data_IF_193317674755
#
_entry.id   IF_193317674755
#
_cell.length_a   1.000
_cell.length_b   1.000
_cell.length_c   1.000
_cell.angle_alpha   90.00
_cell.angle_beta   90.00
_cell.angle_gamma   90.00
#
_symmetry.space_group_name_H-M   'P 1'
#
loop_
_entity.id
_entity.type
_entity.pdbx_description
1 polymer ?
#
# COMPACT_ATOMS: atom_id res chain seq x y z
N UNK A 1 -6.18 -9.19 16.54
CA UNK A 1 -4.95 -8.12 16.68
C UNK A 1 -4.11 -8.59 15.31
N UNK A 2 -4.36 -9.08 14.83
CA UNK A 2 -4.37 -9.69 13.20
C UNK A 2 -4.88 -8.39 11.86
N UNK A 3 -5.72 -7.98 12.50
CA UNK A 3 -6.44 -6.53 11.52
C UNK A 3 -5.34 -5.12 11.68
N UNK A 4 -5.39 -5.16 12.88
CA UNK A 4 -4.64 -3.83 13.51
C UNK A 4 -3.20 -3.96 12.76
N UNK A 5 -2.28 -4.94 12.39
CA UNK A 5 -1.31 -5.06 12.06
C UNK A 5 -1.03 -4.93 10.64
N UNK A 6 -1.82 -5.02 9.56
CA UNK A 6 -2.28 -5.14 8.31
C UNK A 6 -2.42 -3.73 7.99
N UNK A 7 -3.32 -2.75 8.55
CA UNK A 7 -3.56 -1.11 8.47
C UNK A 7 -2.47 -0.64 9.31
N UNK A 8 -1.90 -0.98 9.69
CA UNK A 8 -0.15 -0.52 9.85
C UNK A 8 0.78 -0.38 8.76
N UNK A 9 0.61 -1.59 8.26
CA UNK A 9 1.51 -1.82 7.08
C UNK A 9 1.17 -1.23 6.00
N UNK A 10 0.29 -1.00 5.54
CA UNK A 10 -0.49 -0.59 4.93
C UNK A 10 -0.36 1.16 4.60
N UNK A 11 -0.68 1.25 5.83
CA UNK A 11 -0.20 3.06 6.51
C UNK A 11 1.23 3.44 5.90
N UNK A 12 2.48 2.16 6.33
CA UNK A 12 3.49 2.47 6.29
C UNK A 12 3.67 2.44 4.48
N UNK A 13 3.36 1.92 4.09
CA UNK A 13 3.38 1.91 2.77
C UNK A 13 2.77 3.12 1.61
N UNK A 14 1.60 3.60 2.04
CA UNK A 14 1.38 4.85 1.85
C UNK A 14 2.25 5.96 2.02
N UNK A 15 2.93 5.98 3.50
CA UNK A 15 3.78 6.93 4.35
C UNK A 15 4.84 7.11 3.01
N UNK A 16 5.72 6.38 2.26
CA UNK A 16 6.89 6.17 1.68
C UNK A 16 6.64 6.81 0.16
N UNK A 17 5.09 6.13 0.02
CA UNK A 17 4.51 6.74 -1.51
C UNK A 17 4.09 8.45 -1.40
N UNK A 18 3.99 8.49 -0.29
CA UNK A 18 2.93 9.85 -0.02
C UNK A 18 4.90 10.73 0.50
N UNK A 19 6.05 10.61 0.82
CA UNK A 19 7.01 11.01 1.11
C UNK A 19 7.73 11.39 -0.47
N UNK A 20 7.26 10.60 -1.35
CA UNK A 20 7.56 10.66 -2.69
C UNK A 20 6.81 11.77 -3.24
N UNK A 21 5.96 11.67 -3.32
CA UNK A 21 4.73 13.10 -3.70
C UNK A 21 5.14 14.33 -3.00
N UNK A 22 5.46 14.57 -1.42
CA UNK A 22 6.02 15.62 -0.77
C UNK A 22 7.37 16.41 -0.76
N UNK A 23 7.92 15.73 -2.21
CA UNK A 23 9.63 15.62 -1.74
C UNK A 23 10.35 15.40 -0.36
N UNK A 24 9.40 15.25 0.45
CA UNK A 24 10.00 14.72 1.66
C UNK A 24 11.59 13.91 2.01
N UNK A 25 12.30 14.49 2.44
CA UNK A 25 13.70 13.86 2.54
C UNK A 25 14.73 13.82 1.44
N UNK A 26 16.19 14.28 1.77
CA UNK A 26 17.15 14.18 1.46
C UNK A 26 17.51 13.40 0.50
N UNK A 27 16.74 12.09 0.64
CA UNK A 27 17.33 11.01 -0.59
C UNK A 27 16.00 10.74 -1.20
N UNK A 28 16.09 10.15 -2.50
CA UNK A 28 15.33 10.11 -2.92
C UNK A 28 14.59 8.49 -3.33
N UNK A 29 13.58 8.51 -2.96
CA UNK A 29 12.57 7.10 -2.79
C UNK A 29 12.37 6.73 -4.40
N UNK A 30 12.86 5.65 -4.62
CA UNK A 30 12.70 4.91 -5.61
C UNK A 30 11.87 4.06 -5.84
N UNK A 31 11.02 4.10 -7.19
CA UNK A 31 10.39 2.55 -7.80
C UNK A 31 10.51 1.74 -7.11
N UNK A 32 11.73 1.00 -6.81
CA UNK A 32 11.86 -0.16 -6.39
C UNK A 32 11.39 -0.26 -5.05
N UNK A 33 11.59 0.84 -3.82
CA UNK A 33 11.72 1.11 -2.74
C UNK A 33 9.81 1.24 -2.15
N UNK A 34 9.21 1.85 -3.34
CA UNK A 34 7.89 2.10 -3.36
C UNK A 34 6.98 0.18 -3.42
N UNK A 35 7.80 -0.49 -4.27
CA UNK A 35 7.51 -1.89 -5.05
C UNK A 35 7.46 -3.04 -3.64
N UNK A 36 8.69 -2.69 -3.09
CA UNK A 36 9.10 -3.84 -2.62
C UNK A 36 7.78 -3.34 -0.66
N UNK A 37 7.76 -1.88 -0.53
CA UNK A 37 6.61 -1.80 0.41
C UNK A 37 5.62 -2.17 0.62
N UNK A 38 5.23 -2.56 -0.96
CA UNK A 38 3.35 -2.97 -1.44
C UNK A 38 3.56 -4.21 -1.14
N UNK A 39 4.91 -5.01 -2.04
CA UNK A 39 5.30 -6.18 -1.61
C UNK A 39 5.27 -7.47 -0.71
N UNK A 40 5.24 -6.58 0.50
CA UNK A 40 5.47 -6.63 2.07
C UNK A 40 4.06 -6.81 2.67
N UNK A 41 3.36 -5.84 1.83
CA UNK A 41 1.63 -5.86 2.15
C UNK A 41 0.96 -7.45 1.55
N UNK A 42 1.47 -7.95 0.38
CA UNK A 42 0.90 -8.73 0.10
C UNK A 42 1.50 -10.47 0.93
N UNK A 43 2.39 -9.97 1.03
CA UNK A 43 2.95 -11.22 1.85
C UNK A 43 2.25 -11.57 3.37
N UNK A 44 1.12 -10.49 3.46
CA UNK A 44 0.48 -10.79 4.86
C UNK A 44 -0.36 -11.78 4.88
N UNK A 45 -0.38 -12.83 5.30
CA UNK A 45 -1.21 -13.92 6.06
C UNK A 45 -2.72 -13.32 6.01
N UNK A 46 -2.46 -12.45 7.13
CA UNK A 46 -4.18 -11.53 7.61
C UNK A 46 -4.76 -11.04 6.37
N UNK A 47 -4.57 -11.18 4.99
CA UNK A 47 -5.32 -10.36 3.50
C UNK A 47 -6.14 -11.56 3.28
N UNK A 48 -5.29 -12.95 3.78
CA UNK A 48 -6.32 -14.27 3.14
C UNK A 48 -7.35 -14.16 3.31
N UNK A 49 -8.57 -13.06 4.01
CA UNK A 49 -9.65 -13.25 4.13
C UNK A 49 -10.79 -12.03 3.72
N UNK A 50 -9.79 -11.18 3.05
CA UNK A 50 -10.07 -9.94 2.58
C UNK A 50 -9.68 -9.48 0.89
N UNK A 51 -9.95 -10.49 -0.35
CA UNK A 51 -9.76 -10.35 -1.77
C UNK A 51 -9.57 -8.99 -2.11
N UNK A 52 -10.70 -7.92 -2.22
CA UNK A 52 -10.65 -6.43 -2.37
C UNK A 52 -9.09 -6.07 -1.79
N UNK A 53 -8.87 -6.42 -0.87
CA UNK A 53 -7.25 -5.48 -0.37
C UNK A 53 -6.43 -5.93 -0.97
N UNK A 54 -6.19 -7.40 -1.09
CA UNK A 54 -4.77 -7.82 -2.04
C UNK A 54 -4.85 -7.19 -3.83
N UNK A 55 -6.43 -7.08 -3.85
CA UNK A 55 -6.50 -6.48 -5.23
C UNK A 55 -6.15 -4.96 -5.49
N UNK A 56 -6.20 -4.71 -4.98
CA UNK A 56 -5.79 -3.18 -4.51
C UNK A 56 -4.38 -2.70 -4.14
N UNK A 57 -3.98 -3.80 -3.45
CA UNK A 57 -2.56 -4.01 -3.42
C UNK A 57 -1.55 -4.53 -4.26
N UNK A 58 -2.39 -5.43 -5.23
CA UNK A 58 -1.88 -5.40 -6.55
C UNK A 58 -1.62 -4.91 -7.79
N UNK A 59 -2.75 -4.14 -7.76
CA UNK A 59 -2.97 -2.71 -8.49
C UNK A 59 -1.82 -1.96 -8.94
N UNK A 60 -1.71 -1.22 -6.79
CA UNK A 60 -0.77 -0.67 -6.68
C UNK A 60 0.79 -0.85 -6.92
N UNK A 61 0.93 -2.20 -7.03
CA UNK A 61 2.31 -2.82 -7.56
C UNK A 61 2.36 -3.05 -9.00
N UNK A 62 1.30 -3.15 -9.40
CA UNK A 62 1.45 -2.32 -11.47
C UNK A 62 1.36 -1.28 -11.71
N UNK A 63 0.48 -0.58 -10.93
CA UNK A 63 1.09 0.74 -11.17
C UNK A 63 2.46 1.31 -10.91
N UNK A 64 2.99 1.27 -9.89
CA UNK A 64 4.29 1.23 -9.18
C UNK A 64 5.19 0.57 -10.63
N UNK A 65 5.11 -0.66 -11.20
CA UNK A 65 6.07 -0.81 -12.18
C UNK A 65 5.97 -0.51 -13.28
N UNK A 66 4.81 0.30 -13.69
CA UNK A 66 4.37 0.46 -15.18
C UNK A 66 4.79 2.37 -14.86
N UNK A 67 5.40 3.07 -13.62
CA UNK A 67 5.83 4.21 -13.59
C UNK A 67 4.94 4.90 -13.71
N UNK A 68 3.40 4.52 -13.11
CA UNK A 68 2.57 5.90 -12.70
C UNK A 68 2.92 7.18 -11.85
N UNK A 69 2.71 8.00 -11.37
CA UNK A 69 2.78 8.68 -10.88
C UNK A 69 2.39 8.33 -9.22
N UNK A 70 3.28 9.06 -8.54
CA UNK A 70 3.22 8.57 -6.88
C UNK A 70 1.67 9.08 -6.29
N UNK A 71 0.99 9.48 -6.71
CA UNK A 71 -0.39 10.21 -6.44
C UNK A 71 -1.02 8.93 -6.37
N UNK A 72 -1.41 8.58 -7.58
CA UNK A 72 -2.33 7.42 -8.31
C UNK A 72 -2.11 5.81 -7.25
N UNK A 73 -0.10 5.98 -7.21
CA UNK A 73 -0.51 4.87 -6.38
C UNK A 73 -0.75 4.68 -4.87
N UNK A 74 -0.62 6.62 -4.65
CA UNK A 74 -1.18 6.09 -2.94
C UNK A 74 -2.33 6.08 -2.99
N UNK A 75 -3.60 6.85 -4.24
CA UNK A 75 -4.40 6.76 -4.24
C UNK A 75 -5.41 5.14 -4.45
N UNK A 76 -4.34 4.16 -4.91
CA UNK A 76 -5.01 2.70 -4.51
C UNK A 76 -4.89 1.97 -3.16
N UNK A 77 -3.61 2.42 -2.64
CA UNK A 77 -3.31 1.95 -1.67
C UNK A 77 -4.08 2.99 -0.23
N UNK A 78 -4.85 3.73 -0.43
CA UNK A 78 -6.08 4.38 0.22
C UNK A 78 -7.43 3.24 -0.02
N UNK A 79 -7.19 2.90 -1.09
CA UNK A 79 -8.52 2.00 -1.35
C UNK A 79 -8.24 0.73 -0.53
N UNK A 80 -7.28 0.05 -0.87
CA UNK A 80 -6.71 -0.87 -0.04
C UNK A 80 -6.90 -1.16 1.51
N UNK A 81 -6.48 0.20 1.85
CA UNK A 81 -6.79 0.55 4.01
C UNK A 81 -8.43 0.71 3.91
N UNK A 82 -9.18 1.60 2.88
CA UNK A 82 -10.57 1.44 2.91
C UNK A 82 -11.46 0.32 2.56
N UNK A 83 -10.94 -0.74 2.20
CA UNK A 83 -11.41 -2.25 1.80
C UNK A 83 -11.37 -2.71 3.08
N UNK A 84 -9.78 -2.95 3.37
CA UNK A 84 -9.54 -3.62 4.71
C UNK A 84 -10.58 -2.75 6.36
N UNK A 85 -10.71 -1.77 6.11
CA UNK A 85 -11.82 -1.22 7.67
C UNK A 85 -13.26 -2.43 7.25
N UNK A 86 -13.71 -1.72 6.19
CA UNK A 86 -14.66 -2.29 5.33
C UNK A 86 -15.07 -4.21 5.87
N UNK A 87 -14.06 -4.89 5.77
CA UNK A 87 -13.68 -6.19 5.74
C UNK A 87 -14.19 -7.03 7.34
N UNK A 88 -13.56 -6.01 8.29
CA UNK A 88 -13.63 -6.27 9.54
C UNK A 88 -14.57 -6.37 10.25
N UNK A 89 -14.70 -7.24 11.15
CA UNK A 89 -15.95 -7.48 11.90
C UNK A 89 -15.82 -6.03 12.74
N UNK A 90 -16.98 -5.23 13.43
CA UNK A 90 -17.15 -3.95 13.76
C UNK A 90 -16.72 -4.31 15.51
#
# INVERSE_FOLDING_TARGET
MSARSAAQRIRKAIAVVNAVVDGAGDEEITPTEIAEAIRDCLEMAELAGVPNVRKYLGEALDATSDGMPADFVAMTLYAALGALQEGLPS
#
